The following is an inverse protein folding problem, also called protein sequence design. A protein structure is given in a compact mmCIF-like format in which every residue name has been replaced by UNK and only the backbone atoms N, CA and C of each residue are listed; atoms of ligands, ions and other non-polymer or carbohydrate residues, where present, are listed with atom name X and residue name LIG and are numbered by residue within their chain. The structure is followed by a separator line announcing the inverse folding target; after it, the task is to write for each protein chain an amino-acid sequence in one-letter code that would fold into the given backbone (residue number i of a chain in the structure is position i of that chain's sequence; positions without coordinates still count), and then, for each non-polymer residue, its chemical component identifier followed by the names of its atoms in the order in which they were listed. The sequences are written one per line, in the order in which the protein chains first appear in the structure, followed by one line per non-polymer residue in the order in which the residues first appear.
data_IF_929516170193
#
_entry.id   IF_929516170193
#
_cell.length_a   1.000
_cell.length_b   1.000
_cell.length_c   1.000
_cell.angle_alpha   90.00
_cell.angle_beta   90.00
_cell.angle_gamma   90.00
#
_symmetry.space_group_name_H-M   'P 1'
#
loop_
_entity.id
_entity.type
_entity.pdbx_description
1 polymer ?
#
# COMPACT_ATOMS: atom_id res chain seq x y z
N UNK A 1 1.21 -21.26 11.18
CA UNK A 1 0.95 -20.00 10.54
C UNK A 1 -0.43 -19.58 10.50
N UNK A 2 -0.65 -18.72 11.58
CA UNK A 2 -1.92 -18.27 11.83
C UNK A 2 -3.03 -17.83 10.82
N UNK A 3 -4.00 -17.92 10.83
CA UNK A 3 -5.05 -17.34 9.37
C UNK A 3 -5.15 -16.17 9.05
N UNK A 4 -4.59 -14.98 9.74
CA UNK A 4 -4.53 -13.39 9.64
C UNK A 4 -3.03 -13.68 8.93
N UNK A 5 -1.83 -14.34 9.26
CA UNK A 5 -0.47 -13.77 8.80
C UNK A 5 -0.85 -14.55 6.98
N UNK A 6 -1.69 -15.62 6.58
CA UNK A 6 -2.47 -15.99 5.54
C UNK A 6 -2.95 -15.16 4.46
N UNK A 7 -3.81 -14.20 5.44
CA UNK A 7 -4.68 -13.36 4.80
C UNK A 7 -3.23 -11.71 4.54
N UNK A 8 -3.10 -11.74 5.21
CA UNK A 8 -1.94 -10.58 5.13
C UNK A 8 -0.85 -10.65 4.23
N UNK A 9 -0.69 -11.84 3.46
CA UNK A 9 0.23 -12.72 2.44
C UNK A 9 -0.61 -12.61 1.21
N UNK A 10 -1.80 -13.03 1.56
CA UNK A 10 -2.58 -12.92 0.12
C UNK A 10 -3.08 -11.62 -0.64
N UNK A 11 -3.12 -10.60 0.65
CA UNK A 11 -3.13 -8.91 0.53
C UNK A 11 -2.20 -8.72 -0.24
N UNK A 12 -0.86 -8.79 0.34
CA UNK A 12 0.39 -8.64 -0.46
C UNK A 12 -0.04 -8.84 -1.85
N UNK A 13 0.00 -9.88 -1.70
CA UNK A 13 0.07 -10.94 -3.15
C UNK A 13 -1.25 -9.81 -4.28
N UNK A 14 -2.62 -9.44 -3.65
CA UNK A 14 -3.10 -9.08 -4.58
C UNK A 14 -3.10 -7.77 -5.06
N UNK A 15 -2.58 -6.79 -4.15
CA UNK A 15 -2.06 -5.53 -3.77
C UNK A 15 -0.90 -5.42 -5.14
N UNK A 16 0.23 -6.32 -5.41
CA UNK A 16 1.05 -6.39 -5.90
C UNK A 16 1.11 -7.07 -7.35
N UNK A 17 -0.15 -7.41 -7.63
CA UNK A 17 -0.56 -8.32 -9.22
C UNK A 17 -1.54 -6.53 -9.35
N UNK A 18 -2.43 -6.11 -8.65
CA UNK A 18 -3.47 -4.61 -9.23
C UNK A 18 -2.10 -3.88 -9.38
N UNK A 19 -0.99 -3.55 -8.92
CA UNK A 19 -0.19 -2.47 -9.42
C UNK A 19 0.88 -3.03 -10.81
N UNK A 20 1.36 -4.28 -10.58
CA UNK A 20 2.03 -4.78 -11.87
C UNK A 20 0.93 -4.89 -13.20
N UNK A 21 -0.19 -4.92 -12.86
CA UNK A 21 -1.27 -4.94 -13.80
C UNK A 21 -2.12 -3.63 -14.15
N UNK A 22 -1.51 -2.54 -13.79
CA UNK A 22 -2.03 -1.13 -13.47
C UNK A 22 -3.26 -1.24 -13.24
N UNK A 23 -4.46 -1.86 -13.02
CA UNK A 23 -5.30 -1.80 -12.40
C UNK A 23 -5.45 -1.21 -11.36
N UNK A 24 -4.55 -0.82 -10.43
CA UNK A 24 -4.35 -0.18 -9.36
C UNK A 24 -3.40 0.96 -9.50
N UNK A 25 -3.07 2.54 -9.49
CA UNK A 25 -1.91 3.00 -9.57
C UNK A 25 -1.54 3.53 -8.39
N UNK A 26 -0.42 4.12 -8.40
CA UNK A 26 0.54 4.21 -6.88
C UNK A 26 -0.58 5.27 -6.01
N UNK A 27 -1.08 6.47 -7.06
CA UNK A 27 -1.82 7.28 -6.49
C UNK A 27 -3.25 6.95 -5.67
N UNK A 28 -3.89 5.45 -6.25
CA UNK A 28 -5.00 5.20 -5.70
C UNK A 28 -4.64 4.53 -4.36
N UNK A 29 -3.21 3.91 -4.06
CA UNK A 29 -3.24 3.14 -3.17
C UNK A 29 -3.18 4.30 -1.56
N UNK A 30 -2.32 5.59 -1.99
CA UNK A 30 -1.99 7.04 -1.40
C UNK A 30 -3.84 7.67 -0.75
N UNK A 31 -4.67 7.04 -1.89
CA UNK A 31 -6.02 7.78 -1.34
C UNK A 31 -6.83 7.34 -0.18
N UNK A 32 -6.01 5.67 0.27
CA UNK A 32 -6.79 5.32 1.40
C UNK A 32 -5.78 5.09 2.55
N UNK A 33 -4.43 4.72 1.73
CA UNK A 33 -3.36 4.88 2.71
C UNK A 33 -2.12 6.09 3.01
N UNK A 34 -3.15 7.39 3.47
CA UNK A 34 -2.79 8.64 3.35
C UNK A 34 -1.54 8.28 4.23
N UNK A 35 -0.66 10.10 4.39
CA UNK A 35 0.30 10.05 5.12
C UNK A 35 -0.08 9.71 6.83
N UNK A 36 -1.13 10.13 7.18
CA UNK A 36 -1.74 10.05 8.49
C UNK A 36 -1.84 8.39 9.17
N UNK A 37 -2.56 7.45 8.14
CA UNK A 37 -2.53 6.12 8.17
C UNK A 37 -0.50 5.54 8.23
N UNK A 38 0.07 5.79 7.08
CA UNK A 38 1.42 5.59 7.91
C UNK A 38 1.93 5.60 8.27
N UNK A 39 1.61 7.03 9.06
CA UNK A 39 2.28 7.80 10.36
C UNK A 39 1.69 6.87 11.84
N UNK A 40 0.71 6.58 11.72
CA UNK A 40 -0.28 5.56 13.13
C UNK A 40 0.50 3.94 12.82
N UNK A 41 0.53 3.63 11.59
CA UNK A 41 0.66 2.16 11.92
C UNK A 41 1.78 1.39 10.80
N UNK A 42 2.70 2.27 10.56
CA UNK A 42 4.08 2.02 10.22
C UNK A 42 5.27 1.69 11.24
N UNK A 43 5.94 1.02 11.20
CA UNK A 43 6.77 0.60 12.30
C UNK A 43 7.96 2.19 11.76
N UNK A 44 8.89 2.35 13.20
CA UNK A 44 9.39 3.80 13.00
C UNK A 44 10.30 4.02 11.71
N UNK A 45 11.08 2.81 11.75
CA UNK A 45 12.08 2.45 11.05
C UNK A 45 12.06 2.79 9.74
N UNK A 46 10.64 1.93 9.06
CA UNK A 46 10.43 1.98 7.78
C UNK A 46 9.51 3.24 7.72
N UNK A 47 9.17 3.80 8.40
CA UNK A 47 9.03 5.37 8.27
C UNK A 47 10.18 6.34 8.17
N UNK A 48 10.90 6.00 8.96
CA UNK A 48 12.15 6.71 8.53
C UNK A 48 12.67 6.48 7.16
N UNK A 49 12.73 5.22 6.64
CA UNK A 49 13.00 5.20 5.51
C UNK A 49 12.20 5.76 4.47
N UNK A 50 11.13 5.74 4.31
CA UNK A 50 10.20 6.66 3.60
C UNK A 50 10.34 8.24 3.40
N UNK A 51 10.61 8.60 5.07
CA UNK A 51 11.05 10.01 4.85
C UNK A 51 12.62 10.18 4.33
N UNK A 52 13.34 9.67 4.16
CA UNK A 52 14.67 9.79 4.02
C UNK A 52 14.35 9.41 2.25
N UNK A 53 13.72 8.86 1.91
CA UNK A 53 13.75 8.19 0.40
C UNK A 53 12.92 9.93 -0.60
N UNK A 54 12.19 9.91 0.47
CA UNK A 54 11.26 11.07 0.01
C UNK A 54 11.75 12.73 -0.30
N UNK A 55 12.83 12.57 0.99
CA UNK A 55 14.11 13.96 1.03
C UNK A 55 14.95 13.85 -0.47
N UNK A 56 15.48 12.42 -0.53
CA UNK A 56 16.48 12.32 -1.73
C UNK A 56 16.05 12.70 -3.00
N UNK A 57 14.61 11.94 -2.98
CA UNK A 57 13.68 12.45 -4.34
C UNK A 57 13.28 13.84 -4.20
N UNK A 58 13.65 14.99 -3.18
CA UNK A 58 12.98 16.06 -3.12
C UNK A 58 11.63 16.36 -2.95
N UNK A 59 10.66 15.15 -2.92
CA UNK A 59 9.19 14.91 -3.31
C UNK A 59 8.79 13.55 -2.66
N UNK A 60 7.67 13.93 -1.81
CA UNK A 60 6.90 12.45 -1.41
C UNK A 60 6.30 12.47 -2.43
N UNK A 61 6.25 11.48 -3.57
CA UNK A 61 5.30 10.52 -4.26
C UNK A 61 4.44 9.46 -3.56
N UNK A 62 3.47 9.29 -4.29
CA UNK A 62 3.25 7.95 -4.33
C UNK A 62 4.27 6.61 -4.84
N UNK A 63 5.10 6.94 -5.97
CA UNK A 63 6.18 6.01 -6.84
C UNK A 63 7.33 5.95 -5.33
N UNK A 64 7.44 6.97 -4.98
CA UNK A 64 8.57 6.60 -3.83
C UNK A 64 8.09 6.25 -2.64
N UNK A 65 7.04 6.48 -2.04
CA UNK A 65 6.32 5.44 -1.11
C UNK A 65 6.41 4.27 -1.30
N UNK A 66 5.69 3.44 -2.34
CA UNK A 66 5.59 1.81 -2.18
C UNK A 66 6.73 1.94 -3.01
N UNK A 67 8.09 2.67 -3.08
CA UNK A 67 8.91 1.61 -3.50
C UNK A 67 9.78 1.77 -2.46
N UNK A 68 9.18 2.32 -1.14
CA UNK A 68 9.88 2.01 0.25
C UNK A 68 9.32 1.19 0.85
N UNK A 69 7.90 1.68 1.27
CA UNK A 69 6.82 0.31 1.64
C UNK A 69 6.25 -0.30 0.51
N UNK A 70 6.59 -1.57 -0.22
CA UNK A 70 5.78 -1.68 -0.82
C UNK A 70 4.62 -2.81 -0.71
N UNK A 71 3.85 -3.62 -1.36
CA UNK A 71 2.59 -4.29 -0.95
C UNK A 71 2.63 -5.47 0.11
N UNK A 72 4.15 -6.07 0.53
CA UNK A 72 4.55 -6.61 1.77
C UNK A 72 4.21 -5.93 2.60
N UNK A 73 5.00 -5.04 2.95
CA UNK A 73 4.97 -3.61 4.16
C UNK A 73 3.79 -3.33 4.58
N UNK A 74 3.34 -2.65 3.17
CA UNK A 74 1.85 -2.26 3.80
C UNK A 74 0.37 -3.36 4.14
N UNK A 75 0.59 -4.72 3.82
CA UNK A 75 -0.10 -5.48 3.96
C UNK A 75 0.48 -6.14 5.51
N UNK A 76 1.75 -5.84 5.74
CA UNK A 76 1.67 -6.13 7.53
C UNK A 76 1.40 -5.19 8.67
N UNK A 77 1.09 -4.27 7.92
CA UNK A 77 1.42 -3.02 9.05
C UNK A 77 -0.11 -2.54 8.84
N UNK A 78 -0.54 -1.69 7.75
CA UNK A 78 -1.49 -1.34 7.50
C UNK A 78 -3.17 -2.16 7.77
N UNK A 79 -3.76 -1.76 8.45
CA UNK A 79 -4.83 -2.19 8.64
C UNK A 79 -5.99 -2.47 7.01
N UNK A 80 -5.62 -4.28 6.97
CA UNK A 80 -6.51 -5.07 5.97
C UNK A 80 -7.57 -4.01 5.41
N UNK A 81 -8.38 -3.57 6.31
CA UNK A 81 -9.72 -2.99 5.41
C UNK A 81 -9.33 -1.63 4.96
N UNK A 82 -8.71 -0.65 5.08
CA UNK A 82 -7.84 0.35 4.51
C UNK A 82 -7.55 -0.27 2.95
N UNK A 83 -6.52 -1.35 2.92
CA UNK A 83 -5.83 -1.94 1.98
C UNK A 83 -6.88 -2.24 0.94
N UNK A 84 -8.01 -3.00 1.63
CA UNK A 84 -8.66 -3.35 0.59
C UNK A 84 -9.87 -2.50 -0.09
N UNK A 85 -10.18 -1.93 0.75
CA UNK A 85 -10.77 -0.29 -0.06
C UNK A 85 -9.84 0.08 -0.78
N UNK A 86 -8.78 0.29 -1.31
CA UNK A 86 -7.70 0.99 -1.92
C UNK A 86 -8.18 -0.04 -3.38
N UNK A 87 -8.56 -1.54 -3.17
CA UNK A 87 -8.52 -2.37 -4.29
C UNK A 87 -9.71 -2.60 -4.87
N UNK A 88 -11.21 -2.19 -4.09
CA UNK A 88 -11.94 -2.37 -4.47
C UNK A 88 -12.48 -1.08 -5.47
N UNK A 89 -11.96 0.17 -4.24
CA UNK A 89 -12.38 1.44 -5.70
C UNK A 89 -11.54 0.94 -6.94
N UNK A 90 -9.99 0.99 -7.24
CA UNK A 90 -9.76 0.18 -8.60
C UNK A 90 -10.46 -0.98 -9.45
N UNK A 91 -10.83 -1.78 -8.89
CA UNK A 91 -11.89 -2.96 -9.59
C UNK A 91 -12.83 -1.97 -9.79
N UNK A 92 -13.69 -1.56 -9.19
CA UNK A 92 -14.76 -0.59 -9.68
C UNK A 92 -14.73 0.15 -10.89
N UNK A 93 -13.76 1.08 -11.02
CA UNK A 93 -13.02 1.66 -11.90
C UNK A 93 -12.49 0.97 -13.14
N UNK A 94 -12.21 -0.17 -12.73
CA UNK A 94 -11.90 -1.13 -13.82
C UNK A 94 -13.21 -2.15 -14.40
N UNK A 95 -13.94 -2.20 -13.87
CA UNK A 95 -14.99 -2.78 -14.10
C UNK A 95 -14.87 -4.23 -14.23
N UNK A 96 -14.34 -4.60 -13.17
CA UNK A 96 -13.86 -5.84 -12.76
C UNK A 96 -14.95 -5.84 -11.32
N UNK A 97 -15.37 -6.92 -11.64
CA UNK A 97 -15.91 -7.53 -9.80
C UNK A 97 -14.99 -7.65 -9.12
N UNK A 98 -15.11 -7.50 -7.72
CA UNK A 98 -14.33 -7.47 -6.10
C UNK A 98 -14.74 -8.04 -5.22
#
# INVERSE_FOLDING_TARGET
MSSTENYEKWLAIVLAAALDHDILQPDDVLRYVTPEVLASHLPPDVMSNVLAASLTAGQMTAEVILRTAGPGVLSRYVPPDILWSAVREASRRAEIPA
#
